data_IF_075827876635
#
_entry.id   IF_075827876635
#
_cell.length_a   1.000
_cell.length_b   1.000
_cell.length_c   1.000
_cell.angle_alpha   90.00
_cell.angle_beta   90.00
_cell.angle_gamma   90.00
#
_symmetry.space_group_name_H-M   'P 1'
#
loop_
_entity.id
_entity.type
_entity.pdbx_description
1 polymer ?
#
# COMPACT_ATOMS: atom_id res chain seq x y z
N UNK A 1 -5.24 24.18 0.12
CA UNK A 1 -5.99 23.37 1.17
C UNK A 1 -7.12 22.60 1.38
N UNK A 2 -7.76 21.28 0.31
CA UNK A 2 -8.85 20.88 0.81
C UNK A 2 -9.30 20.04 1.19
N UNK A 3 -10.08 19.71 2.14
CA UNK A 3 -10.30 18.61 2.83
C UNK A 3 -10.69 17.51 1.96
N UNK A 4 -9.93 16.72 1.32
CA UNK A 4 -10.23 15.71 0.58
C UNK A 4 -10.16 14.39 1.14
N UNK A 5 -10.99 13.12 0.22
CA UNK A 5 -11.02 11.65 0.45
C UNK A 5 -9.59 11.01 -0.03
N UNK A 6 -9.52 10.16 0.22
CA UNK A 6 -8.33 8.98 -0.22
C UNK A 6 -8.87 9.16 -2.03
N UNK A 7 -9.42 8.61 -2.19
CA UNK A 7 -9.80 8.10 -3.66
C UNK A 7 -10.05 10.04 -4.55
N UNK A 8 -10.03 11.21 -4.19
CA UNK A 8 -10.28 12.27 -4.63
C UNK A 8 -8.27 12.60 -4.73
N UNK A 9 -8.00 12.25 -3.93
CA UNK A 9 -5.85 12.31 -3.46
C UNK A 9 -5.53 11.65 -4.12
N UNK A 10 -6.17 10.49 -4.76
CA UNK A 10 -5.55 9.92 -6.11
C UNK A 10 -5.51 10.57 -7.37
N UNK A 11 -6.85 10.76 -8.05
CA UNK A 11 -7.35 11.49 -8.98
C UNK A 11 -6.53 12.86 -8.76
N UNK A 12 -6.95 14.11 -7.85
CA UNK A 12 -5.80 14.96 -7.64
C UNK A 12 -4.24 14.88 -8.30
N UNK A 13 -3.26 13.34 -7.97
CA UNK A 13 -2.14 13.32 -8.12
C UNK A 13 -2.21 12.72 -9.56
N UNK A 14 -3.33 12.08 -10.02
CA UNK A 14 -2.86 11.84 -12.07
C UNK A 14 -3.53 13.39 -12.59
N UNK A 15 -4.60 14.13 -12.29
CA UNK A 15 -4.49 15.23 -12.84
C UNK A 15 -2.82 15.81 -12.95
N UNK A 16 -2.53 16.18 -11.49
CA UNK A 16 -1.16 16.83 -11.44
C UNK A 16 -0.17 16.35 -12.61
N UNK A 17 -0.12 14.98 -12.20
CA UNK A 17 1.56 14.22 -13.22
C UNK A 17 1.36 14.25 -14.54
N UNK A 18 -0.21 14.55 -14.92
CA UNK A 18 -0.62 13.99 -16.34
C UNK A 18 -0.40 15.41 -16.71
N UNK A 19 -0.68 16.50 -16.19
CA UNK A 19 -0.50 17.96 -16.59
C UNK A 19 1.10 18.33 -16.81
N UNK A 20 1.54 18.21 -15.79
CA UNK A 20 3.00 18.19 -15.71
C UNK A 20 3.88 17.09 -16.99
N UNK A 21 3.75 16.19 -17.59
CA UNK A 21 4.33 15.35 -17.60
C UNK A 21 3.29 15.07 -19.19
N UNK A 22 3.61 15.10 -20.38
CA UNK A 22 2.85 14.60 -21.76
C UNK A 22 3.24 12.83 -21.34
N UNK A 23 3.83 12.33 -21.16
CA UNK A 23 4.71 11.18 -21.49
C UNK A 23 3.14 9.70 -20.19
N UNK A 24 2.90 11.10 -19.30
CA UNK A 24 2.19 10.01 -18.16
C UNK A 24 0.53 9.88 -19.32
N UNK A 25 0.51 8.44 -18.92
CA UNK A 25 -0.83 7.56 -19.71
C UNK A 25 -1.28 7.09 -18.64
N UNK A 26 -2.90 6.98 -18.20
CA UNK A 26 -3.57 6.39 -17.93
C UNK A 26 -4.36 4.92 -18.83
N UNK A 27 -4.14 3.91 -18.31
CA UNK A 27 -5.11 3.13 -19.13
C UNK A 27 -5.61 1.94 -18.41
N UNK A 28 -6.81 1.63 -19.02
CA UNK A 28 -7.07 0.02 -17.81
C UNK A 28 -8.53 0.43 -18.39
N UNK A 29 -9.74 -0.53 -17.47
CA UNK A 29 -11.03 -1.18 -17.97
C UNK A 29 -11.91 0.10 -17.31
N UNK A 30 -12.77 0.78 -18.27
CA UNK A 30 -13.44 1.84 -17.82
C UNK A 30 -12.82 3.37 -17.44
N UNK A 31 -11.72 3.47 -17.17
CA UNK A 31 -10.45 4.37 -16.84
C UNK A 31 -11.33 6.41 -17.73
N UNK A 32 -11.77 5.76 -18.29
CA UNK A 32 -11.96 6.92 -19.06
C UNK A 32 -13.17 7.51 -19.40
N UNK A 33 -14.44 6.87 -20.02
CA UNK A 33 -15.74 7.00 -20.17
C UNK A 33 -16.50 6.87 -18.77
N UNK A 34 -16.27 6.29 -17.91
CA UNK A 34 -16.57 6.08 -16.96
C UNK A 34 -15.73 6.74 -15.40
N UNK A 35 -14.83 6.99 -15.86
CA UNK A 35 -13.94 7.40 -14.89
C UNK A 35 -13.62 6.38 -13.58
N UNK A 36 -13.35 4.91 -13.63
CA UNK A 36 -12.77 4.24 -13.04
C UNK A 36 -13.97 3.64 -12.06
N UNK A 37 -14.35 2.33 -12.42
CA UNK A 37 -15.01 1.56 -10.90
C UNK A 37 -15.12 2.40 -9.98
N UNK A 38 -14.28 2.98 -8.77
CA UNK A 38 -14.42 3.70 -7.74
C UNK A 38 -14.55 5.23 -8.34
N UNK A 39 -14.37 5.63 -9.70
CA UNK A 39 -14.17 7.07 -10.07
C UNK A 39 -12.91 8.09 -9.80
N UNK A 40 -11.68 7.02 -9.31
CA UNK A 40 -10.64 7.67 -9.26
C UNK A 40 -9.99 8.44 -10.21
N UNK A 41 -10.47 8.09 -11.76
CA UNK A 41 -10.09 8.95 -13.04
C UNK A 41 -10.81 9.26 -13.46
N UNK A 42 -11.94 10.29 -12.81
CA UNK A 42 -13.45 11.01 -13.44
C UNK A 42 -12.47 12.68 -13.79
N UNK A 43 -13.03 12.93 -15.24
CA UNK A 43 -12.55 13.86 -15.79
C UNK A 43 -11.37 14.08 -17.02
N UNK A 44 -10.23 13.56 -16.35
CA UNK A 44 -8.78 12.92 -17.11
C UNK A 44 -9.42 12.90 -18.12
N UNK A 45 -10.18 11.94 -18.93
CA UNK A 45 -10.54 11.74 -20.32
C UNK A 45 -10.89 12.91 -20.98
N UNK A 46 -11.54 13.80 -20.72
CA UNK A 46 -11.67 15.21 -20.90
C UNK A 46 -11.03 16.61 -21.05
N UNK A 47 -10.04 16.50 -20.06
CA UNK A 47 -8.77 17.37 -19.89
C UNK A 47 -7.78 16.67 -21.19
N UNK A 48 -7.47 15.41 -21.05
CA UNK A 48 -6.22 14.72 -21.51
C UNK A 48 -6.54 14.16 -22.53
N UNK A 49 -7.59 14.02 -23.16
CA UNK A 49 -8.28 13.20 -24.59
C UNK A 49 -8.08 11.59 -24.26
N UNK A 50 -8.22 11.37 -25.26
CA UNK A 50 -8.43 9.56 -25.34
C UNK A 50 -7.19 9.13 -25.88
N UNK A 51 -6.47 9.61 -26.24
CA UNK A 51 -4.94 9.07 -26.42
C UNK A 51 -3.80 8.99 -25.35
N UNK A 52 -4.28 9.81 -24.21
CA UNK A 52 -3.84 9.63 -23.21
C UNK A 52 -4.26 8.66 -21.74
N UNK A 53 -5.98 8.83 -22.02
CA UNK A 53 -6.80 8.36 -20.62
C UNK A 53 -7.57 6.79 -21.67
N UNK A 54 -7.01 5.57 -22.09
CA UNK A 54 -7.15 4.60 -22.54
C UNK A 54 -8.21 3.63 -22.36
N UNK A 55 -9.38 3.88 -22.17
CA UNK A 55 -10.36 2.77 -21.99
C UNK A 55 -9.42 1.29 -22.54
N UNK A 56 -9.19 0.21 -22.20
CA UNK A 56 -8.87 -1.05 -22.53
C UNK A 56 -10.10 -2.06 -22.39
N UNK A 57 -10.11 -3.19 -23.32
CA UNK A 57 -11.23 -4.24 -22.94
C UNK A 57 -10.78 -5.03 -22.07
N UNK A 58 -11.86 -5.92 -20.94
CA UNK A 58 -11.53 -6.56 -19.97
C UNK A 58 -10.16 -7.94 -20.04
N UNK A 59 -9.17 -7.19 -20.05
CA UNK A 59 -7.63 -8.41 -20.48
C UNK A 59 -6.95 -8.14 -19.81
N UNK A 60 -6.60 -8.44 -18.15
CA UNK A 60 -5.63 -7.79 -17.34
C UNK A 60 -4.19 -8.16 -17.98
N UNK A 61 -4.01 -9.10 -18.42
CA UNK A 61 -2.21 -9.47 -19.09
C UNK A 61 -2.77 -8.53 -20.45
N UNK A 62 -3.34 -8.47 -20.84
CA UNK A 62 -3.28 -7.07 -21.85
C UNK A 62 -2.95 -5.42 -21.47
N UNK A 63 -3.53 -5.29 -20.34
CA UNK A 63 -2.99 -3.94 -19.60
C UNK A 63 -1.83 -3.90 -19.44
N UNK A 64 -1.52 -5.25 -18.33
CA UNK A 64 0.32 -5.21 -17.85
C UNK A 64 0.86 -5.29 -19.46
N UNK A 65 0.86 -5.72 -20.65
CA UNK A 65 1.82 -6.27 -21.62
C UNK A 65 1.79 -4.63 -21.92
N UNK A 66 0.80 -4.30 -22.38
CA UNK A 66 0.91 -2.98 -22.67
C UNK A 66 1.22 -1.82 -22.00
N UNK A 67 1.28 -2.05 -21.08
CA UNK A 67 2.29 -0.74 -20.49
C UNK A 67 3.34 -1.13 -20.34
N UNK A 68 4.20 -2.12 -20.21
CA UNK A 68 5.49 -2.92 -20.16
C UNK A 68 5.63 -2.10 -22.10
N UNK A 69 5.14 -2.44 -22.79
CA UNK A 69 5.40 -1.48 -24.22
C UNK A 69 5.53 -0.54 -24.23
N UNK A 70 4.40 0.21 -23.51
CA UNK A 70 4.67 1.75 -23.93
C UNK A 70 5.84 2.81 -23.03
N UNK A 71 6.33 1.81 -21.91
CA UNK A 71 6.80 2.06 -21.13
C UNK A 71 8.23 1.82 -21.60
N UNK A 72 9.14 1.31 -22.25
CA UNK A 72 9.81 0.55 -23.25
C UNK A 72 9.77 1.68 -24.43
N UNK A 73 9.00 2.27 -24.96
CA UNK A 73 9.13 3.37 -25.90
C UNK A 73 9.22 5.14 -25.37
N UNK A 74 9.33 4.59 -23.69
CA UNK A 74 9.64 6.23 -23.30
C UNK A 74 7.97 7.01 -22.53
N UNK A 75 6.68 6.12 -22.59
CA UNK A 75 5.94 6.72 -22.44
C UNK A 75 5.86 6.57 -20.26
N UNK A 76 4.65 6.94 -19.37
CA UNK A 76 4.98 6.34 -18.12
C UNK A 76 3.22 6.09 -17.98
N UNK A 77 2.77 4.28 -18.38
CA UNK A 77 1.82 4.49 -18.04
C UNK A 77 1.50 4.48 -16.74
N UNK A 78 0.31 4.64 -16.28
CA UNK A 78 -0.25 4.37 -14.85
C UNK A 78 -1.41 3.36 -15.32
N UNK A 79 -1.33 1.92 -14.91
CA UNK A 79 -2.24 0.88 -15.37
C UNK A 79 -3.36 0.29 -14.51
N UNK A 80 -4.75 0.80 -14.43
CA UNK A 80 -5.64 0.23 -13.79
C UNK A 80 -6.02 -0.88 -13.51
N UNK A 81 -5.82 -1.67 -12.34
CA UNK A 81 -7.00 -2.97 -11.88
C UNK A 81 -7.77 -2.45 -11.59
N UNK A 82 -9.38 -2.84 -11.88
CA UNK A 82 -10.36 -2.71 -10.99
C UNK A 82 -10.64 -3.38 -9.60
N UNK A 83 -9.95 -4.54 -9.23
CA UNK A 83 -9.24 -4.97 -8.24
C UNK A 83 -7.64 -5.68 -8.10
N UNK A 84 -7.62 -5.80 -6.55
CA UNK A 84 -5.73 -6.36 -6.51
C UNK A 84 -6.72 -8.17 -6.85
N UNK A 85 -7.68 -8.92 -6.87
CA UNK A 85 -7.33 -10.14 -7.40
C UNK A 85 -7.31 -10.17 -8.91
N UNK A 86 -8.11 -9.52 -9.48
CA UNK A 86 -7.93 -9.68 -11.26
C UNK A 86 -6.64 -9.46 -11.31
N UNK A 87 -5.81 -8.86 -11.28
CA UNK A 87 -4.40 -8.40 -11.56
C UNK A 87 -3.41 -9.87 -11.72
N UNK A 88 -4.24 -11.05 -11.65
CA UNK A 88 -3.12 -12.30 -11.29
C UNK A 88 -3.03 -12.92 -12.77
N UNK A 89 -3.88 -12.71 -13.96
CA UNK A 89 -4.06 -12.70 -15.10
C UNK A 89 -2.49 -11.77 -16.07
N UNK A 90 -2.40 -10.75 -15.47
CA UNK A 90 -1.41 -9.93 -15.55
C UNK A 90 -0.07 -10.11 -15.01
N UNK A 91 0.66 -11.17 -14.02
CA UNK A 91 1.22 -11.19 -13.34
C UNK A 91 2.92 -12.04 -14.36
N UNK A 92 2.27 -12.74 -15.06
CA UNK A 92 3.61 -12.81 -15.93
C UNK A 92 4.05 -11.26 -16.38
N UNK A 93 3.34 -10.76 -17.16
CA UNK A 93 3.59 -8.91 -17.58
C UNK A 93 4.12 -8.33 -16.54
N UNK A 94 3.96 -8.29 -15.59
CA UNK A 94 4.33 -7.62 -14.38
C UNK A 94 5.81 -8.29 -13.76
N UNK A 95 6.01 -9.69 -13.73
CA UNK A 95 6.69 -10.62 -12.89
C UNK A 95 8.38 -10.71 -14.25
N UNK A 96 7.50 -10.89 -14.86
CA UNK A 96 8.88 -11.91 -15.99
C UNK A 96 9.65 -10.70 -16.78
N UNK A 97 8.25 -9.63 -17.08
CA UNK A 97 8.65 -8.63 -18.08
C UNK A 97 9.47 -7.20 -17.66
N UNK A 98 8.10 -6.48 -16.84
CA UNK A 98 8.30 -5.39 -15.95
C UNK A 98 9.31 -5.11 -15.09
N UNK A 99 9.81 -6.06 -14.17
CA UNK A 99 10.04 -6.21 -12.64
C UNK A 99 11.67 -6.51 -13.45
N UNK A 100 11.79 -7.11 -14.63
CA UNK A 100 13.46 -7.84 -14.97
C UNK A 100 13.65 -6.64 -15.72
N UNK A 101 13.18 -5.72 -16.03
CA UNK A 101 13.68 -4.70 -17.42
C UNK A 101 15.00 -4.28 -16.87
N UNK A 102 15.13 -3.65 -16.11
CA UNK A 102 16.08 -2.65 -15.42
C UNK A 102 17.43 -3.78 -15.61
N UNK A 103 17.10 -5.06 -14.98
CA UNK A 103 18.42 -6.06 -15.00
C UNK A 103 18.48 -6.78 -16.34
N UNK A 104 17.78 -7.32 -16.71
CA UNK A 104 17.61 -7.71 -18.15
C UNK A 104 18.66 -7.11 -19.05
N UNK A 105 18.51 -5.57 -19.04
CA UNK A 105 18.81 -5.05 -19.90
C UNK A 105 20.13 -4.09 -19.50
N UNK A 106 20.57 -4.65 -18.35
CA UNK A 106 21.95 -4.05 -17.96
C UNK A 106 21.91 -2.35 -17.55
N UNK A 107 20.40 -2.01 -17.03
CA UNK A 107 20.13 -0.38 -16.96
C UNK A 107 20.04 0.31 -18.17
N UNK A 108 20.18 -0.36 -19.13
CA UNK A 108 19.93 0.51 -20.61
C UNK A 108 18.24 1.10 -20.60
N UNK A 109 17.29 0.22 -20.12
CA UNK A 109 16.02 0.46 -20.57
C UNK A 109 15.44 0.64 -18.98
N UNK A 110 14.85 1.30 -18.60
CA UNK A 110 13.96 1.37 -17.27
C UNK A 110 12.49 0.96 -17.69
N UNK A 111 11.87 0.51 -16.47
CA UNK A 111 10.23 0.24 -17.18
C UNK A 111 9.09 0.88 -15.70
N UNK A 112 8.77 2.47 -16.07
CA UNK A 112 8.55 3.59 -14.76
C UNK A 112 6.52 3.05 -15.28
N UNK A 113 6.40 2.16 -14.68
CA UNK A 113 4.96 1.68 -14.95
C UNK A 113 4.70 1.53 -13.15
N UNK A 114 3.22 2.49 -12.83
CA UNK A 114 2.08 2.04 -12.18
C UNK A 114 1.53 1.74 -12.49
N UNK A 115 1.37 0.03 -11.48
CA UNK A 115 0.56 -0.89 -11.64
C UNK A 115 -0.40 -0.74 -10.25
N UNK A 116 -1.61 0.11 -10.57
CA UNK A 116 -3.07 0.79 -9.42
C UNK A 116 -3.93 -0.05 -9.48
N UNK A 117 -4.25 -0.88 -8.25
CA UNK A 117 -5.57 -1.29 -8.04
C UNK A 117 -6.27 -1.52 -6.89
N UNK A 118 -7.48 -0.90 -6.20
CA UNK A 118 -8.30 -1.09 -4.83
C UNK A 118 -7.69 -2.37 -4.27
N UNK A 119 -7.55 -2.44 -2.99
CA UNK A 119 -6.70 -3.46 -2.55
C UNK A 119 -7.73 -3.39 -0.87
N UNK A 120 -7.84 -4.92 -0.29
CA UNK A 120 -8.32 -5.05 1.06
C UNK A 120 -9.89 -5.49 1.07
N UNK A 121 -9.77 -5.72 2.16
CA UNK A 121 -11.59 -6.06 2.73
C UNK A 121 -12.21 -4.59 3.57
N UNK A 122 -13.39 -4.84 3.41
CA UNK A 122 -13.66 -4.01 4.19
C UNK A 122 -15.41 -3.26 3.38
N UNK A 123 -15.57 -3.70 2.09
CA UNK A 123 -16.69 -2.94 1.54
C UNK A 123 -17.63 -4.29 1.25
N UNK A 124 -17.60 -5.12 1.77
CA UNK A 124 -18.63 -6.17 1.58
C UNK A 124 -18.89 -6.70 0.21
N UNK A 125 -18.06 -7.00 -0.34
CA UNK A 125 -17.50 -7.27 -1.72
C UNK A 125 -17.15 -8.77 -1.72
N UNK A 126 -17.45 -9.49 -2.79
CA UNK A 126 -16.72 -11.24 -2.75
C UNK A 126 -15.39 -11.27 -2.48
N UNK A 127 -15.08 -12.27 -1.90
CA UNK A 127 -14.02 -12.27 -1.82
C UNK A 127 -12.64 -12.49 -2.71
N UNK A 128 -12.99 -12.50 -4.08
CA UNK A 128 -12.14 -12.11 -5.20
C UNK A 128 -12.20 -10.70 -5.52
N UNK A 129 -12.50 -9.94 -4.72
CA UNK A 129 -12.71 -7.95 -4.51
C UNK A 129 -12.21 -7.29 -3.66
N UNK A 130 -11.75 -8.57 -2.44
CA UNK A 130 -11.07 -8.50 -1.10
C UNK A 130 -10.06 -8.92 -0.65
N UNK A 131 -8.98 -8.73 -1.97
CA UNK A 131 -7.46 -9.60 -1.72
C UNK A 131 -6.55 -8.61 -1.09
N UNK A 132 -5.63 -9.47 -0.44
CA UNK A 132 -4.40 -8.71 0.55
C UNK A 132 -3.27 -9.37 0.07
N UNK A 133 -2.90 -8.99 -1.06
CA UNK A 133 -1.40 -9.94 -1.96
C UNK A 133 -0.18 -9.71 -1.92
N UNK A 134 0.15 -8.12 -1.08
CA UNK A 134 0.89 -7.29 -1.23
C UNK A 134 2.59 -8.32 -0.97
N UNK A 135 2.55 -9.35 -0.46
CA UNK A 135 3.61 -10.32 -0.11
C UNK A 135 4.07 -10.98 -1.27
N UNK A 136 2.77 -11.56 -1.82
CA UNK A 136 3.55 -11.94 -3.90
C UNK A 136 4.25 -10.67 -4.37
N UNK A 137 4.18 -9.65 -4.50
CA UNK A 137 4.79 -8.61 -4.95
C UNK A 137 5.35 -8.38 -4.61
N UNK A 138 5.58 -8.15 -3.15
CA UNK A 138 6.80 -7.80 -2.39
C UNK A 138 8.22 -8.51 -2.33
N UNK A 139 7.62 -10.29 -2.42
CA UNK A 139 8.98 -11.02 -3.00
C UNK A 139 9.64 -11.03 -4.41
N UNK A 140 8.98 -10.38 -5.08
CA UNK A 140 9.45 -10.23 -6.27
C UNK A 140 11.13 -9.10 -6.34
N UNK A 141 12.14 -9.52 -7.20
CA UNK A 141 13.02 -8.50 -7.15
C UNK A 141 12.60 -7.65 -8.22
N UNK A 142 12.81 -6.02 -8.12
CA UNK A 142 12.69 -5.07 -9.19
C UNK A 142 11.86 -4.70 -9.11
N UNK A 143 10.52 -5.11 -8.06
CA UNK A 143 9.12 -4.42 -7.88
C UNK A 143 9.89 -3.35 -6.58
N UNK A 144 8.58 -2.37 -6.55
CA UNK A 144 7.80 -1.34 -5.54
C UNK A 144 6.65 -1.49 -4.86
N UNK A 145 6.46 -2.01 -4.02
CA UNK A 145 5.23 -1.65 -3.25
C UNK A 145 4.85 -1.00 -2.29
N UNK A 146 3.51 -0.62 -2.87
CA UNK A 146 3.43 0.85 -1.99
C UNK A 146 2.10 0.63 -1.70
N UNK A 147 1.57 0.95 -0.89
CA UNK A 147 0.20 1.14 -0.18
C UNK A 147 -0.18 2.24 1.03
N UNK A 148 -0.80 3.46 0.49
CA UNK A 148 -0.94 4.65 1.40
C UNK A 148 -1.82 4.51 2.80
N UNK A 149 -1.80 5.23 3.41
CA UNK A 149 -2.50 5.02 4.70
C UNK A 149 -3.79 6.10 4.96
N UNK A 150 -3.66 7.60 3.71
CA UNK A 150 -4.18 8.35 4.44
C UNK A 150 -3.96 9.31 3.01
N UNK A 151 -5.26 10.25 2.68
CA UNK A 151 -5.37 11.19 1.30
C UNK A 151 -4.00 11.50 1.74
N UNK A 152 -3.14 12.43 2.07
CA UNK A 152 -2.11 12.88 1.75
C UNK A 152 -1.04 12.01 1.53
N UNK A 153 -1.12 10.88 2.04
CA UNK A 153 -0.07 9.85 1.55
C UNK A 153 -0.20 9.50 0.28
N UNK A 154 -1.52 9.09 -0.01
CA UNK A 154 -2.08 8.58 -1.20
C UNK A 154 -1.42 10.03 -2.55
N UNK A 155 -1.67 11.17 -2.48
CA UNK A 155 -1.06 11.98 -3.06
C UNK A 155 0.16 12.13 -3.25
N UNK A 156 0.84 11.89 -2.22
CA UNK A 156 2.21 12.47 -2.87
C UNK A 156 2.84 11.08 -3.13
N UNK A 157 2.78 10.20 -2.39
CA UNK A 157 3.14 8.45 -2.99
C UNK A 157 2.79 8.05 -4.41
N UNK A 158 1.83 8.61 -4.79
CA UNK A 158 1.11 8.31 -6.21
C UNK A 158 2.16 9.69 -7.32
N UNK A 159 2.53 10.32 -6.53
CA UNK A 159 3.63 11.29 -7.48
C UNK A 159 4.42 10.77 -7.88
N UNK A 160 5.39 10.46 -6.74
CA UNK A 160 6.68 9.94 -6.47
C UNK A 160 6.94 8.19 -7.04
N UNK A 161 5.74 7.67 -7.34
CA UNK A 161 5.34 6.23 -7.82
C UNK A 161 5.48 6.60 -9.49
N UNK A 162 4.95 7.51 -9.95
CA UNK A 162 4.73 7.90 -11.30
C UNK A 162 5.96 8.46 -11.53
N UNK A 163 6.81 8.89 -10.65
CA UNK A 163 8.03 9.59 -11.25
C UNK A 163 9.47 8.62 -11.53
N UNK A 164 8.68 7.49 -10.70
CA UNK A 164 9.99 6.19 -10.27
C UNK A 164 10.63 5.79 -11.43
N UNK A 165 11.70 5.32 -12.00
CA UNK A 165 12.18 4.67 -13.38
C UNK A 165 11.83 3.51 -13.43
N UNK A 166 11.69 2.77 -11.91
CA UNK A 166 11.27 1.27 -12.20
C UNK A 166 9.64 1.25 -11.45
N UNK A 167 9.37 -0.38 -11.83
CA UNK A 167 7.59 -0.50 -11.76
C UNK A 167 7.12 -0.25 -10.44
N UNK A 168 6.39 0.05 -9.99
CA UNK A 168 5.59 0.16 -8.92
C UNK A 168 4.15 -0.39 -8.83
N UNK A 169 3.77 -0.79 -7.61
CA UNK A 169 2.74 -1.85 -7.34
C UNK A 169 2.04 -1.05 -6.19
N UNK A 170 0.96 -0.10 -6.57
CA UNK A 170 0.55 0.99 -6.05
C UNK A 170 -0.85 0.09 -5.61
N UNK A 171 -0.83 -0.11 -4.21
CA UNK A 171 -2.09 -0.67 -3.47
C UNK A 171 -3.18 0.38 -2.66
N UNK A 172 -4.35 0.36 -3.34
CA UNK A 172 -4.91 1.68 -2.55
C UNK A 172 -6.14 0.84 -1.78
N UNK A 173 -6.31 1.07 -0.08
CA UNK A 173 -6.90 0.41 0.70
C UNK A 173 -7.97 0.81 0.38
N UNK A 174 -9.29 0.25 -0.22
CA UNK A 174 -11.17 0.77 -0.98
C UNK A 174 -11.60 0.83 0.31
N UNK A 175 -11.46 0.26 1.72
CA UNK A 175 -12.21 0.80 2.50
C UNK A 175 -12.12 1.69 3.42
N UNK A 176 -11.00 2.59 2.85
CA UNK A 176 -10.69 3.84 3.59
C UNK A 176 -10.79 4.73 2.50
N UNK A 177 -11.20 4.44 0.69
CA UNK A 177 -11.54 5.28 -0.16
C UNK A 177 -12.18 6.66 0.32
N UNK A 178 -13.08 6.58 1.31
CA UNK A 178 -14.16 7.49 1.55
C UNK A 178 -14.53 7.74 2.89
N UNK A 179 -13.92 6.88 3.58
CA UNK A 179 -14.09 7.21 5.08
C UNK A 179 -13.36 7.76 5.66
N UNK A 180 -12.50 8.73 5.06
CA UNK A 180 -11.30 9.59 5.67
C UNK A 180 -11.49 10.62 4.55
N UNK A 181 -11.58 12.11 5.33
CA UNK A 181 -10.84 13.27 4.52
C UNK A 181 -9.81 14.00 5.95
N UNK A 182 -8.70 14.31 5.08
CA UNK A 182 -7.74 15.42 5.15
C UNK A 182 -7.12 16.29 4.73
N UNK A 183 -6.82 17.43 4.83
CA UNK A 183 -5.85 18.84 4.25
C UNK A 183 -5.21 17.57 2.97
N UNK A 184 -4.79 18.05 1.57
CA UNK A 184 -4.25 17.58 0.51
C UNK A 184 -3.80 19.32 -0.08
N UNK A 185 -2.84 19.44 -0.25
CA UNK A 185 -1.87 20.76 -0.85
C UNK A 185 -1.76 20.06 -2.24
N UNK A 186 -2.30 20.41 -3.19
CA UNK A 186 -1.72 19.96 -4.68
C UNK A 186 -0.24 21.30 -5.08
N UNK A 187 0.64 20.69 -4.51
CA UNK A 187 1.69 21.65 -4.46
C UNK A 187 2.40 20.76 -5.97
N UNK A 188 2.70 19.25 -6.16
CA UNK A 188 3.25 18.64 -6.85
C UNK A 188 4.30 17.93 -5.97
N UNK A 189 4.73 18.06 -4.80
CA UNK A 189 5.71 17.54 -3.67
C UNK A 189 5.26 16.11 -3.53
N UNK A 190 6.24 15.09 -4.20
CA UNK A 190 6.05 14.11 -3.99
C UNK A 190 6.44 13.21 -2.63
N UNK A 191 6.45 12.41 -1.93
CA UNK A 191 6.49 11.87 -0.91
C UNK A 191 7.46 10.73 -0.85
N UNK A 192 9.00 10.96 -0.10
CA UNK A 192 9.43 9.77 -0.26
C UNK A 192 9.34 8.74 -0.22
N UNK A 193 9.77 7.74 -1.40
CA UNK A 193 9.40 6.27 -0.99
C UNK A 193 10.58 5.56 -0.74
N UNK A 194 9.85 4.32 0.17
CA UNK A 194 11.30 3.72 0.51
C UNK A 194 11.38 3.80 2.34
N UNK A 195 10.85 5.10 2.54
CA UNK A 195 10.46 5.47 3.96
C UNK A 195 9.76 4.97 5.03
N UNK A 196 9.89 4.56 6.45
CA UNK A 196 8.34 4.96 7.16
C UNK A 196 8.34 6.06 7.78
N UNK A 197 6.60 6.38 7.93
CA UNK A 197 6.47 7.60 8.68
C UNK A 197 6.00 7.33 9.87
N UNK A 198 6.72 7.84 10.95
CA UNK A 198 6.33 8.06 12.71
C UNK A 198 4.98 8.85 12.74
N UNK A 199 4.05 8.37 12.69
CA UNK A 199 2.71 8.90 13.10
C UNK A 199 2.32 9.35 14.89
N UNK A 200 2.76 8.55 15.40
CA UNK A 200 3.04 8.78 16.50
C UNK A 200 4.50 8.67 17.21
N UNK A 201 4.90 9.53 18.38
CA UNK A 201 6.37 9.15 19.12
C UNK A 201 5.47 7.87 20.09
N UNK A 202 6.32 7.17 20.71
CA UNK A 202 6.15 6.26 21.69
C UNK A 202 7.43 5.90 22.53
N UNK A 203 7.59 5.26 23.68
CA UNK A 203 8.95 4.52 24.08
C UNK A 203 8.08 2.81 24.86
N UNK A 204 7.18 2.71 24.78
CA UNK A 204 6.79 1.26 25.55
C UNK A 204 6.92 0.10 24.38
N UNK A 205 5.87 0.54 23.08
CA UNK A 205 5.49 -0.52 22.32
C UNK A 205 6.09 0.25 20.57
N UNK A 206 6.67 -0.53 20.45
CA UNK A 206 6.59 0.03 18.43
C UNK A 206 5.21 -1.19 17.99
N UNK A 207 4.67 -0.42 17.22
CA UNK A 207 3.45 -0.63 16.26
C UNK A 207 4.15 -0.67 14.75
N UNK A 208 3.58 -1.43 13.89
CA UNK A 208 4.33 -1.48 12.78
C UNK A 208 3.13 -1.80 11.86
N UNK A 209 2.34 -1.29 10.70
CA UNK A 209 1.27 -1.35 10.25
C UNK A 209 1.39 -0.25 8.80
N UNK A 210 0.40 -0.62 8.03
CA UNK A 210 -0.04 0.19 6.90
C UNK A 210 -1.41 -0.11 6.10
N UNK A 211 -1.90 1.07 4.81
CA UNK A 211 -2.93 0.88 4.55
C UNK A 211 -4.01 1.22 5.39
N UNK A 212 -5.05 0.55 5.28
CA UNK A 212 -6.32 0.91 6.35
C UNK A 212 -6.32 0.56 7.31
N UNK A 213 -5.33 -0.49 8.19
CA UNK A 213 -5.27 -0.73 9.40
C UNK A 213 -4.60 0.20 10.30
N UNK A 214 -3.69 1.35 9.49
CA UNK A 214 -3.20 2.52 10.16
C UNK A 214 -4.52 3.23 11.54
N UNK A 215 -5.92 3.25 10.77
CA UNK A 215 -6.96 4.04 11.19
C UNK A 215 -7.26 3.02 12.99
N UNK A 216 -7.21 1.55 12.58
CA UNK A 216 -7.79 1.12 13.77
C UNK A 216 -6.29 0.95 15.12
N UNK A 217 -5.17 0.98 14.15
CA UNK A 217 -3.83 1.06 15.28
C UNK A 217 -3.78 2.49 16.18
N UNK A 218 -4.14 3.46 15.39
CA UNK A 218 -3.93 4.54 15.73
C UNK A 218 -5.48 5.23 16.99
N UNK A 219 -6.42 4.37 16.71
CA UNK A 219 -7.77 4.52 17.90
C UNK A 219 -7.50 3.39 18.83
N UNK A 220 -6.38 2.46 18.71
CA UNK A 220 -5.91 1.38 19.77
C UNK A 220 -5.19 2.66 20.24
N UNK A 221 -4.23 3.07 19.98
CA UNK A 221 -3.02 3.51 20.30
C UNK A 221 -3.46 4.70 21.52
N UNK A 222 -5.06 4.98 20.86
CA UNK A 222 -5.40 6.40 22.10
C UNK A 222 -5.83 5.76 22.84
N UNK A 223 -6.72 4.38 23.03
CA UNK A 223 -7.11 3.73 24.23
C UNK A 223 -5.98 2.81 25.11
N UNK A 224 -4.79 2.99 24.60
CA UNK A 224 -3.52 2.58 25.38
C UNK A 224 -2.53 3.63 25.90
N UNK A 225 -2.91 4.64 25.34
CA UNK A 225 -2.56 6.15 26.06
C UNK A 225 -3.39 6.37 27.54
N UNK A 226 -4.77 6.08 27.69
CA UNK A 226 -5.49 6.52 28.75
C UNK A 226 -4.85 5.73 29.90
N UNK A 227 -4.39 4.38 29.30
CA UNK A 227 -3.62 3.03 30.55
C UNK A 227 -2.36 3.43 30.61
N UNK A 228 -1.37 4.45 30.19
CA UNK A 228 -0.19 5.11 30.54
C UNK A 228 0.66 4.47 29.20
N UNK A 229 0.02 3.23 28.73
CA UNK A 229 0.84 2.72 27.28
C UNK A 229 1.27 3.50 26.10
N UNK A 230 2.35 4.16 25.74
CA UNK A 230 2.72 4.51 24.92
C UNK A 230 3.14 4.04 23.61
N UNK A 231 2.59 3.86 22.83
CA UNK A 231 3.06 3.32 21.23
C UNK A 231 3.14 4.10 20.85
N UNK A 232 4.50 3.96 20.17
CA UNK A 232 5.62 4.31 19.22
C UNK A 232 4.65 3.45 17.76
N UNK A 233 4.11 4.52 16.49
CA UNK A 233 3.23 4.09 15.53
C UNK A 233 3.47 4.20 14.24
N UNK A 234 4.03 2.98 13.66
CA UNK A 234 4.97 3.28 12.58
C UNK A 234 4.03 3.06 11.24
N UNK A 235 3.79 3.85 10.32
CA UNK A 235 3.09 3.81 9.24
C UNK A 235 4.40 3.40 7.63
N UNK A 236 4.33 1.80 7.46
CA UNK A 236 5.58 1.38 6.65
C UNK A 236 5.19 2.41 5.37
N UNK A 237 3.78 2.11 4.70
CA UNK A 237 3.64 3.08 3.80
C UNK A 237 4.29 2.40 2.48
N UNK A 238 5.28 1.95 2.65
CA UNK A 238 5.77 1.25 1.13
C UNK A 238 6.84 -0.30 1.75
N UNK A 239 5.98 -1.20 1.43
CA UNK A 239 6.48 -2.37 1.70
C UNK A 239 7.89 -3.14 1.15
N UNK A 240 8.00 -2.53 -0.33
CA UNK A 240 9.00 -3.35 -0.76
C UNK A 240 10.07 -1.89 -1.55
N UNK A 241 11.02 -1.36 -0.84
CA UNK A 241 12.05 -2.03 0.04
C UNK A 241 11.53 -1.75 1.39
N UNK A 242 11.62 -2.40 2.23
CA UNK A 242 11.50 -2.35 3.57
C UNK A 242 12.10 -1.28 4.58
N UNK A 243 11.88 0.00 4.89
CA UNK A 243 12.60 0.76 5.63
C UNK A 243 13.53 -0.17 7.18
N UNK A 244 14.27 -0.56 6.89
CA UNK A 244 14.49 -1.93 8.67
C UNK A 244 15.14 -0.67 9.62
N UNK A 245 15.69 0.23 8.94
CA UNK A 245 16.58 0.69 9.81
C UNK A 245 15.47 2.05 11.20
N UNK A 246 14.52 2.31 9.99
CA UNK A 246 13.19 3.06 11.24
C UNK A 246 12.49 2.33 11.96
N UNK A 247 12.33 0.89 11.46
CA UNK A 247 11.40 0.00 12.43
C UNK A 247 12.79 -0.52 13.23
N UNK A 248 14.22 -0.67 13.24
CA UNK A 248 15.54 -1.36 14.18
C UNK A 248 15.37 -0.45 15.25
N UNK A 249 15.74 0.97 15.03
CA UNK A 249 15.42 1.93 15.75
C UNK A 249 14.66 2.34 17.10
N UNK A 250 13.52 2.35 16.18
CA UNK A 250 12.04 2.34 17.03
C UNK A 250 12.07 0.67 18.25
N UNK A 251 12.38 -0.17 17.65
CA UNK A 251 12.27 -1.59 18.29
C UNK A 251 13.06 -1.65 19.42
N UNK A 252 14.26 -0.80 19.22
CA UNK A 252 15.78 -0.30 20.14
C UNK A 252 15.28 0.13 21.17
N UNK A 253 14.28 1.56 20.80
CA UNK A 253 13.68 2.07 21.84
C UNK A 253 12.94 1.76 22.70
N UNK A 254 12.00 1.34 22.45
CA UNK A 254 10.72 0.53 22.50
C UNK A 254 10.88 -0.82 23.58
N UNK A 255 11.86 -1.63 23.12
CA UNK A 255 12.01 -3.36 23.62
C UNK A 255 10.91 -4.19 23.08
N UNK A 256 10.03 -3.67 22.60
CA UNK A 256 8.24 -4.46 22.00
C UNK A 256 8.07 -3.79 20.75
N UNK A 257 7.50 -5.49 19.88
CA UNK A 257 7.15 -5.21 18.73
C UNK A 257 5.73 -6.22 18.36
N UNK A 258 5.19 -5.19 17.73
CA UNK A 258 3.74 -5.75 17.10
C UNK A 258 3.68 -5.14 15.61
N UNK A 259 3.06 -6.05 14.87
CA UNK A 259 2.93 -5.64 13.37
C UNK A 259 1.38 -6.10 13.00
N UNK A 260 0.53 -5.02 12.96
CA UNK A 260 -0.62 -5.37 12.27
C UNK A 260 -0.89 -5.13 11.14
N UNK A 261 -1.98 -5.93 10.54
CA UNK A 261 -1.87 -6.61 8.59
C UNK A 261 -2.98 -7.09 8.69
N UNK A 262 -3.85 -6.35 7.57
CA UNK A 262 -4.98 -7.52 7.36
C UNK A 262 -4.64 -9.06 6.65
N UNK A 263 -3.92 -9.06 5.86
CA UNK A 263 -3.66 -9.99 4.76
C UNK A 263 -3.32 -11.25 5.72
N UNK A 264 -3.19 -12.93 5.06
CA UNK A 264 -2.95 -13.40 6.04
C UNK A 264 -1.77 -13.70 6.59
N UNK A 265 -1.63 -14.65 7.84
CA UNK A 265 -0.31 -14.62 8.38
C UNK A 265 1.03 -15.36 8.08
N UNK A 266 0.03 -16.35 7.37
CA UNK A 266 1.52 -17.34 6.87
C UNK A 266 2.30 -16.49 5.95
N UNK A 267 3.38 -16.54 5.36
CA UNK A 267 4.00 -15.80 4.47
C UNK A 267 4.04 -14.41 4.41
N UNK A 268 3.49 -13.81 5.28
CA UNK A 268 2.56 -12.17 5.11
C UNK A 268 4.06 -11.27 5.52
N UNK A 269 4.42 -10.02 4.88
CA UNK A 269 5.26 -8.89 5.00
C UNK A 269 5.43 -9.13 6.53
N UNK A 270 4.48 -9.40 7.83
CA UNK A 270 4.49 -9.17 9.23
C UNK A 270 5.40 -10.29 9.57
N UNK A 271 6.02 -11.49 8.77
CA UNK A 271 6.78 -12.63 9.24
C UNK A 271 8.29 -12.22 8.85
N UNK A 272 8.65 -11.33 7.60
CA UNK A 272 9.72 -10.84 7.09
C UNK A 272 10.35 -10.15 8.63
N UNK A 273 9.92 -8.73 8.46
CA UNK A 273 9.48 -7.89 9.71
C UNK A 273 10.49 -8.37 10.91
N UNK A 274 9.62 -9.41 11.29
CA UNK A 274 9.45 -10.48 12.63
C UNK A 274 10.62 -11.13 12.55
N UNK A 275 11.38 -11.81 11.67
CA UNK A 275 12.72 -12.53 11.51
C UNK A 275 13.64 -11.47 11.47
N UNK A 276 13.93 -10.25 10.45
CA UNK A 276 14.79 -8.92 10.87
C UNK A 276 14.95 -8.64 11.86
N UNK A 277 13.67 -8.57 12.67
CA UNK A 277 14.00 -7.51 13.93
C UNK A 277 14.72 -8.63 14.46
N UNK A 278 14.36 -9.92 14.62
CA UNK A 278 14.84 -11.02 15.59
C UNK A 278 16.22 -11.40 14.99
N UNK A 279 16.53 -11.29 13.90
CA UNK A 279 18.23 -11.66 13.53
C UNK A 279 19.32 -9.88 14.18
N UNK A 280 18.44 -8.99 13.90
CA UNK A 280 19.04 -7.56 13.78
C UNK A 280 19.25 -7.02 15.15
N UNK A 281 18.04 -7.50 16.13
CA UNK A 281 17.50 -6.50 17.46
C UNK A 281 17.27 -7.39 18.69
N UNK A 282 17.35 -8.70 18.72
CA UNK A 282 17.09 -9.62 19.30
C UNK A 282 17.36 -9.50 21.07
N UNK A 283 18.39 -9.23 21.01
CA UNK A 283 18.70 -8.95 22.66
C UNK A 283 18.40 -7.13 22.94
N UNK A 284 17.86 -6.21 22.14
CA UNK A 284 16.65 -4.91 22.43
C UNK A 284 15.29 -6.03 22.69
N UNK A 285 14.47 -7.14 22.63
CA UNK A 285 13.39 -7.20 22.52
C UNK A 285 13.51 -7.50 24.42
N UNK A 286 12.14 -7.03 24.80
CA UNK A 286 11.70 -7.59 26.22
C UNK A 286 10.97 -8.80 26.20
N UNK A 287 10.00 -8.89 24.88
CA UNK A 287 9.01 -9.61 24.87
C UNK A 287 9.18 -10.19 23.37
N UNK A 288 8.67 -11.71 23.06
CA UNK A 288 8.58 -12.55 22.25
C UNK A 288 7.88 -11.24 20.59
N UNK A 289 8.60 -10.85 19.63
CA UNK A 289 7.86 -9.87 18.60
C UNK A 289 6.08 -10.86 18.54
N UNK A 290 5.09 -9.81 18.41
CA UNK A 290 3.64 -10.31 17.98
C UNK A 290 3.54 -9.66 16.66
N UNK A 291 2.37 -10.80 15.54
CA UNK A 291 1.70 -10.22 14.75
C UNK A 291 0.44 -10.60 14.45
N UNK A 292 -0.36 -9.52 14.62
CA UNK A 292 -1.98 -9.45 14.50
C UNK A 292 -1.94 -9.17 12.83
N UNK A 293 -3.02 -10.48 12.37
CA UNK A 293 -3.02 -10.67 10.78
C UNK A 293 -4.51 -11.03 10.66
N UNK A 294 -5.12 -11.15 9.85
CA UNK A 294 -5.78 -12.28 9.06
C UNK A 294 -5.52 -13.37 9.37
N UNK A 295 -6.70 -13.88 9.07
CA UNK A 295 -6.64 -15.42 9.29
C UNK A 295 -6.68 -16.23 7.99
N UNK A 296 -6.07 -17.27 8.00
CA UNK A 296 -5.41 -17.89 6.44
C UNK A 296 -6.38 -18.90 6.25
N UNK A 297 -7.32 -17.70 5.30
CA UNK A 297 -8.52 -17.65 5.03
C UNK A 297 -8.81 -16.96 3.83
N UNK A 298 -9.93 -17.11 2.47
CA UNK A 298 -10.09 -16.20 1.54
C UNK A 298 -11.43 -15.22 2.44
N UNK A 299 -11.32 -14.08 2.57
CA UNK A 299 -12.36 -12.93 3.05
C UNK A 299 -13.92 -13.55 3.10
N UNK A 300 -14.18 -13.50 4.06
CA UNK A 300 -15.34 -14.48 4.02
C UNK A 300 -16.74 -12.98 3.56
N UNK A 301 -17.48 -13.27 3.03
CA UNK A 301 -18.48 -12.51 2.42
C UNK A 301 -19.37 -12.03 3.54
N UNK A 302 -19.69 -11.25 2.71
CA UNK A 302 -20.84 -10.29 3.39
C UNK A 302 -20.91 -10.10 4.70
N UNK A 303 -22.05 -10.66 5.57
CA UNK A 303 -22.05 -10.78 7.07
C UNK A 303 -20.68 -11.38 7.71
N UNK A 304 -20.15 -12.00 7.32
CA UNK A 304 -19.24 -12.25 8.06
C UNK A 304 -17.80 -11.41 8.00
N UNK A 305 -17.65 -10.59 7.30
CA UNK A 305 -16.24 -9.98 6.52
C UNK A 305 -16.23 -8.89 8.02
N UNK A 306 -16.92 -8.77 8.78
CA UNK A 306 -16.66 -8.01 10.34
C UNK A 306 -16.23 -8.70 11.14
N UNK A 307 -15.79 -10.05 11.40
CA UNK A 307 -15.23 -10.82 12.20
C UNK A 307 -13.62 -11.32 11.05
N UNK A 308 -13.51 -10.97 10.13
CA UNK A 308 -11.97 -11.07 9.58
C UNK A 308 -11.20 -10.22 9.63
N UNK A 309 -12.10 -8.48 9.81
CA UNK A 309 -11.28 -7.12 10.14
C UNK A 309 -10.84 -7.28 11.17
N UNK A 310 -9.38 -6.95 11.74
CA UNK A 310 -8.90 -6.50 12.53
C UNK A 310 -9.36 -4.81 12.91
N UNK A 311 -9.73 -5.22 14.49
CA UNK A 311 -10.20 -3.83 15.35
C UNK A 311 -9.33 -3.25 16.21
N UNK A 312 -9.70 -2.25 16.63
CA UNK A 312 -9.06 -1.60 17.60
C UNK A 312 -9.16 -2.15 19.03
N UNK A 313 -9.78 -2.70 19.55
CA UNK A 313 -9.65 -4.20 20.95
C UNK A 313 -8.86 -5.22 20.31
N UNK A 314 -8.99 -5.73 19.37
CA UNK A 314 -7.82 -7.14 19.11
C UNK A 314 -5.91 -6.13 19.04
N UNK A 315 -5.82 -5.14 18.61
CA UNK A 315 -4.99 -4.58 18.93
C UNK A 315 -4.58 -3.98 20.22
N UNK A 316 -5.19 -3.40 21.03
CA UNK A 316 -5.39 -3.52 22.79
C UNK A 316 -4.74 -4.32 23.07
N UNK A 317 -5.58 -5.27 23.25
CA UNK A 317 -5.39 -6.72 23.73
C UNK A 317 -4.19 -7.54 23.26
N UNK A 318 -3.88 -6.83 22.25
CA UNK A 318 -2.25 -7.95 21.40
C UNK A 318 -1.09 -7.29 22.59
N UNK A 319 -0.88 -6.09 22.50
CA UNK A 319 -0.73 -5.24 23.25
C UNK A 319 -0.43 -4.91 24.64
N UNK A 320 -1.29 -5.50 25.19
CA UNK A 320 -1.48 -6.03 26.62
C UNK A 320 -0.47 -7.12 26.83
N UNK A 321 -1.09 -8.54 25.99
CA UNK A 321 -0.04 -9.10 26.04
C UNK A 321 1.68 -9.13 25.83
N UNK A 322 1.52 -8.36 24.99
CA UNK A 322 2.91 -7.36 25.06
C UNK A 322 3.80 -7.24 26.22
N UNK A 323 2.80 -6.45 26.64
CA UNK A 323 3.19 -5.86 28.26
C UNK A 323 3.36 -6.59 29.32
N UNK A 324 2.63 -7.25 29.10
CA UNK A 324 2.68 -8.80 30.26
C UNK A 324 4.06 -9.54 30.48
N UNK A 325 3.73 -9.78 29.27
CA UNK A 325 4.77 -11.42 28.52
C UNK A 325 6.10 -10.44 28.69
N UNK A 326 7.35 -11.21 29.37
CA UNK A 326 8.75 -10.20 29.69
C UNK A 326 9.06 -12.05 29.18
N UNK A 327 10.68 -12.03 29.09
CA UNK A 327 11.38 -13.26 28.56
C UNK A 327 11.62 -13.97 29.86
N UNK A 328 11.67 -15.11 30.39
CA UNK A 328 12.06 -15.34 32.03
C UNK A 328 13.13 -15.97 31.84
#
# INVERSE_FOLDING_TARGET
MSDMTLLEAVNLALHHEMERDPDVVVLGEDVGVNGGVFRATVGLRDKFGFKRVIDTPLAEGLIAGVAVGMATQGLKPVAEFQFQGFIFPGMEQIICQAARMRNRTRGRITCPIVYRSPYGAGIHSPEHHSESVEALFAHIPGLRVVIPSSPKRAYGLLLSAIRDPDPVMFFEPDRIYRSMKSDVVDDGIGLPLDVCFTLRPGRDLTVVAWGACIQEVMRAANLLAEQDIQCEVLDLATIKPLDMESILASVRKTGRLLVVHEACGSFGVGAEIVARVTEEALTSLKAPPKRLTGVDAAVPYYRNEEYYLITEQDIADAAHQLMENQWL
#
